data_IF_441195717415
#
_entry.id   IF_441195717415
#
_cell.length_a   1.000
_cell.length_b   1.000
_cell.length_c   1.000
_cell.angle_alpha   90.00
_cell.angle_beta   90.00
_cell.angle_gamma   90.00
#
_symmetry.space_group_name_H-M   'P 1'
#
loop_
_entity.id
_entity.type
_entity.pdbx_description
1 polymer ?
#
# COMPACT_ATOMS: atom_id res chain seq x y z
N UNK A 1 16.94 -40.51 -6.47
CA UNK A 1 16.23 -39.68 -6.25
C UNK A 1 15.22 -39.21 -7.06
N UNK A 2 13.87 -39.50 -7.44
CA UNK A 2 12.83 -38.81 -8.61
C UNK A 2 13.11 -37.48 -8.54
N UNK A 3 13.23 -36.82 -9.42
CA UNK A 3 13.19 -35.44 -9.70
C UNK A 3 11.65 -35.24 -9.92
N UNK A 4 11.34 -34.64 -8.46
CA UNK A 4 10.31 -33.54 -8.42
C UNK A 4 10.49 -32.18 -8.87
N UNK A 5 11.22 -32.01 -9.52
CA UNK A 5 11.26 -30.67 -10.06
C UNK A 5 10.55 -30.53 -11.16
N UNK A 6 10.04 -31.13 -12.18
CA UNK A 6 8.64 -30.85 -13.35
C UNK A 6 7.44 -30.53 -12.23
N UNK A 7 7.20 -31.18 -11.10
CA UNK A 7 6.20 -30.98 -10.30
C UNK A 7 5.76 -29.39 -10.03
N UNK A 8 7.20 -28.88 -9.10
CA UNK A 8 7.37 -27.60 -8.72
C UNK A 8 7.31 -26.83 -10.16
N UNK A 9 7.49 -27.08 -11.51
CA UNK A 9 7.84 -26.15 -12.16
C UNK A 9 6.41 -25.86 -12.79
N UNK A 10 5.20 -27.13 -12.73
CA UNK A 10 4.30 -26.84 -13.28
C UNK A 10 3.42 -26.02 -12.44
N UNK A 11 3.41 -26.42 -10.86
CA UNK A 11 2.82 -25.90 -10.19
C UNK A 11 3.28 -24.17 -10.29
N UNK A 12 4.76 -23.93 -10.43
CA UNK A 12 4.95 -22.08 -10.25
C UNK A 12 4.39 -21.54 -12.14
N UNK A 13 4.17 -23.03 -12.61
CA UNK A 13 3.56 -21.80 -13.65
C UNK A 13 2.16 -21.75 -13.84
N UNK A 14 1.13 -22.77 -13.30
CA UNK A 14 -0.34 -22.63 -12.80
C UNK A 14 -0.34 -21.30 -11.80
N UNK A 15 0.55 -21.00 -10.66
CA UNK A 15 0.16 -19.70 -10.01
C UNK A 15 0.65 -18.54 -10.96
N UNK A 16 1.66 -18.38 -11.93
CA UNK A 16 1.65 -17.59 -12.65
C UNK A 16 0.39 -16.82 -13.61
N UNK A 17 -0.07 -18.31 -14.18
CA UNK A 17 -1.10 -18.54 -15.26
C UNK A 17 -2.76 -17.09 -14.81
N UNK A 18 -2.74 -17.57 -13.50
CA UNK A 18 -4.26 -17.23 -13.10
C UNK A 18 -3.88 -15.79 -12.51
N UNK A 19 -3.01 -15.03 -12.39
CA UNK A 19 -2.61 -13.55 -12.23
C UNK A 19 -3.45 -12.81 -12.63
N UNK A 20 -3.43 -13.10 -14.31
CA UNK A 20 -4.16 -12.04 -15.48
C UNK A 20 -5.69 -12.00 -15.51
N UNK A 21 -6.16 -11.76 -14.34
CA UNK A 21 -7.65 -11.70 -14.23
C UNK A 21 -7.77 -9.91 -13.64
N UNK A 22 -7.40 -9.49 -13.93
CA UNK A 22 -6.89 -8.13 -13.89
C UNK A 22 -8.87 -7.67 -14.26
N UNK A 23 -9.55 -7.06 -12.95
CA UNK A 23 -10.92 -6.69 -13.54
C UNK A 23 -11.12 -6.12 -15.05
N UNK A 24 -11.36 -6.62 -16.18
CA UNK A 24 -11.47 -6.40 -17.31
C UNK A 24 -12.55 -5.41 -17.86
N UNK A 25 -13.60 -5.77 -16.97
CA UNK A 25 -14.41 -4.31 -16.73
C UNK A 25 -14.99 -4.57 -15.44
N UNK A 26 -14.82 -3.28 -14.94
CA UNK A 26 -14.59 -2.66 -13.51
C UNK A 26 -16.37 -2.49 -13.66
N UNK A 27 -17.05 -1.88 -14.43
CA UNK A 27 -18.75 -1.13 -14.87
C UNK A 27 -18.77 -2.50 -14.16
N UNK A 28 -19.57 -3.48 -15.00
CA UNK A 28 -19.91 -4.71 -15.04
C UNK A 28 -20.02 -5.21 -13.58
N UNK A 29 -18.56 -5.46 -12.97
CA UNK A 29 -18.34 -5.77 -11.09
C UNK A 29 -19.21 -5.05 -10.77
N UNK A 30 -19.02 -3.43 -10.65
CA UNK A 30 -19.95 -2.88 -9.90
C UNK A 30 -21.67 -2.93 -9.82
N UNK A 31 -22.50 -3.49 -11.36
CA UNK A 31 -23.42 -3.50 -11.48
C UNK A 31 -23.56 -4.68 -10.74
N UNK A 32 -23.05 -5.62 -10.73
CA UNK A 32 -23.50 -7.13 -10.16
C UNK A 32 -22.55 -7.06 -8.59
N UNK A 33 -22.36 -6.49 -7.84
CA UNK A 33 -21.77 -6.09 -6.82
C UNK A 33 -23.10 -4.94 -6.01
N UNK A 34 -23.27 -4.19 -6.85
CA UNK A 34 -24.35 -2.69 -6.32
C UNK A 34 -25.70 -3.46 -6.96
N UNK A 35 -26.35 -3.96 -6.91
CA UNK A 35 -27.65 -4.80 -7.96
C UNK A 35 -28.10 -3.53 -8.27
N UNK A 36 -27.20 -3.81 -9.79
CA UNK A 36 -27.84 -2.59 -10.59
C UNK A 36 -27.59 -0.97 -10.40
N UNK A 37 -27.53 -0.16 -9.66
CA UNK A 37 -27.20 0.69 -8.36
C UNK A 37 -26.31 1.38 -9.52
N UNK A 38 -26.17 2.12 -10.22
CA UNK A 38 -25.67 3.45 -11.10
C UNK A 38 -24.12 3.75 -10.03
N UNK A 39 -22.57 3.43 -10.54
CA UNK A 39 -21.71 4.61 -9.98
C UNK A 39 -21.72 5.74 -9.55
N UNK A 40 -21.87 6.04 -8.41
CA UNK A 40 -21.48 7.49 -7.90
C UNK A 40 -20.18 8.64 -9.30
N UNK A 41 -20.92 9.58 -9.63
CA UNK A 41 -19.88 10.30 -10.25
C UNK A 41 -18.65 10.62 -10.08
N UNK A 42 -18.49 10.62 -8.60
CA UNK A 42 -17.24 11.27 -7.78
C UNK A 42 -16.32 10.37 -7.90
N UNK A 43 -16.81 8.68 -7.82
CA UNK A 43 -15.29 7.68 -8.45
C UNK A 43 -15.31 7.26 -9.42
N UNK A 44 -16.52 7.58 -10.62
CA UNK A 44 -16.45 7.16 -11.89
C UNK A 44 -15.32 7.80 -12.45
N UNK A 45 -14.84 9.04 -12.62
CA UNK A 45 -13.43 8.65 -13.07
C UNK A 45 -12.33 8.49 -12.36
N UNK A 46 -12.44 7.72 -11.44
CA UNK A 46 -11.13 6.96 -10.89
C UNK A 46 -11.26 5.25 -11.48
N UNK A 47 -12.74 4.95 -11.53
CA UNK A 47 -12.69 3.77 -12.31
C UNK A 47 -12.30 3.85 -13.97
N UNK A 48 -10.66 4.15 -14.36
CA UNK A 48 -10.16 4.18 -15.32
C UNK A 48 -10.70 3.14 -16.42
N UNK A 49 -12.05 4.31 -17.46
CA UNK A 49 -11.87 3.56 -18.75
C UNK A 49 -10.68 3.20 -19.37
N UNK A 50 -10.41 1.59 -19.45
CA UNK A 50 -9.59 0.58 -19.86
C UNK A 50 -9.33 1.25 -22.06
N UNK A 51 -10.32 1.83 -21.72
CA UNK A 51 -9.63 2.42 -23.53
C UNK A 51 -9.11 4.27 -23.24
N UNK A 52 -8.88 4.70 -22.06
CA UNK A 52 -8.55 6.24 -22.10
C UNK A 52 -6.91 5.94 -22.22
N UNK A 53 -6.06 6.25 -23.10
CA UNK A 53 -5.12 6.46 -23.30
C UNK A 53 -3.69 6.44 -22.15
N UNK A 54 -2.81 6.24 -22.11
CA UNK A 54 -1.46 5.91 -21.44
C UNK A 54 -0.66 7.72 -20.98
N UNK A 55 -1.99 8.50 -22.06
CA UNK A 55 -1.34 10.17 -21.63
C UNK A 55 -2.00 10.85 -20.35
N UNK A 56 -2.61 9.86 -19.55
CA UNK A 56 -3.55 10.47 -18.22
C UNK A 56 -2.48 9.98 -17.08
N UNK A 57 -1.50 9.58 -16.84
CA UNK A 57 -0.85 8.81 -16.06
C UNK A 57 -0.49 9.56 -14.63
N UNK A 58 -0.86 11.14 -15.01
CA UNK A 58 -0.65 12.24 -13.58
C UNK A 58 -2.20 12.57 -12.81
N UNK A 59 -2.90 12.07 -13.08
CA UNK A 59 -4.30 12.46 -12.61
C UNK A 59 -4.41 12.12 -10.62
N UNK A 60 -2.82 11.50 -9.94
CA UNK A 60 -3.00 11.40 -9.38
C UNK A 60 -1.92 12.05 -8.44
N UNK A 61 -2.30 12.73 -7.64
CA UNK A 61 -1.23 13.61 -7.15
C UNK A 61 -0.25 12.96 -6.36
N UNK A 62 1.35 12.35 -6.79
CA UNK A 62 2.14 11.34 -6.45
C UNK A 62 3.09 11.99 -5.59
N UNK A 63 2.81 13.65 -5.00
CA UNK A 63 3.59 14.14 -4.35
C UNK A 63 3.35 14.04 -3.00
N UNK A 64 2.67 12.99 -2.26
CA UNK A 64 2.38 12.73 -1.30
C UNK A 64 4.06 12.73 -0.51
N UNK A 65 4.43 13.24 0.83
CA UNK A 65 5.63 13.15 1.44
C UNK A 65 5.44 12.00 2.10
N UNK A 66 6.35 11.13 1.87
CA UNK A 66 6.60 9.85 2.32
C UNK A 66 8.02 10.17 3.17
N UNK A 67 8.02 11.15 3.84
CA UNK A 67 9.44 11.34 4.58
C UNK A 67 8.41 10.10 6.08
N UNK A 68 9.61 9.63 6.42
CA UNK A 68 8.81 8.58 7.83
C UNK A 68 8.44 9.51 8.83
N UNK A 69 7.47 9.55 9.73
CA UNK A 69 7.54 10.44 10.86
C UNK A 69 7.63 9.75 11.67
N UNK A 70 8.26 9.55 12.10
CA UNK A 70 8.80 9.04 13.98
C UNK A 70 8.40 9.72 14.77
N UNK A 71 6.86 9.27 15.32
CA UNK A 71 6.44 10.46 16.54
C UNK A 71 6.40 9.45 17.77
N UNK A 72 7.69 9.88 18.40
CA UNK A 72 7.68 9.30 19.72
C UNK A 72 6.86 9.97 21.04
N UNK A 73 5.39 9.00 21.11
CA UNK A 73 5.21 9.47 22.26
C UNK A 73 5.76 8.97 23.35
N UNK A 74 6.42 9.83 24.78
CA UNK A 74 6.57 9.65 25.73
C UNK A 74 7.94 8.96 25.98
N UNK A 75 8.75 9.47 25.25
CA UNK A 75 10.43 9.50 25.64
C UNK A 75 10.88 10.23 26.79
N UNK A 76 10.57 9.92 27.87
CA UNK A 76 11.16 10.65 28.95
C UNK A 76 12.36 11.10 28.66
N UNK A 77 12.81 12.27 27.81
CA UNK A 77 14.12 12.51 27.44
C UNK A 77 14.36 13.15 29.40
N UNK A 78 15.30 12.48 29.96
CA UNK A 78 15.87 13.21 31.26
C UNK A 78 16.88 13.91 30.90
N UNK A 79 16.78 15.94 31.03
CA UNK A 79 17.33 16.85 30.85
C UNK A 79 18.52 15.96 31.26
N UNK A 80 19.96 16.27 30.23
CA UNK A 80 21.05 16.56 30.35
C UNK A 80 21.59 17.53 31.58
N UNK A 81 21.00 18.60 31.78
CA UNK A 81 21.15 19.64 32.99
C UNK A 81 20.60 18.85 34.17
N UNK A 82 19.60 18.11 34.48
CA UNK A 82 19.03 17.35 35.77
C UNK A 82 20.32 16.36 35.96
N UNK A 83 20.67 15.40 35.17
CA UNK A 83 21.80 14.76 35.40
C UNK A 83 23.27 15.01 35.84
N UNK A 84 23.56 16.37 35.18
CA UNK A 84 24.86 17.01 35.62
C UNK A 84 24.86 17.48 37.52
N UNK A 85 22.95 18.51 37.54
CA UNK A 85 23.33 18.84 39.14
C UNK A 85 22.96 17.48 39.74
N UNK A 86 22.85 16.15 39.73
CA UNK A 86 22.55 15.21 40.47
C UNK A 86 23.99 14.41 40.59
N UNK A 87 24.61 14.70 39.71
CA UNK A 87 25.99 14.04 39.43
C UNK A 87 26.99 15.03 41.00
N UNK A 88 27.07 16.48 40.54
CA UNK A 88 26.90 17.39 41.73
C UNK A 88 26.72 17.26 43.05
N UNK A 89 25.62 16.91 43.43
CA UNK A 89 24.89 16.73 44.58
C UNK A 89 25.78 15.47 45.35
N UNK A 90 26.09 14.21 44.61
CA UNK A 90 26.22 13.29 45.35
C UNK A 90 27.91 13.16 45.47
N UNK A 91 28.60 14.47 45.26
CA UNK A 91 30.13 14.54 45.42
C UNK A 91 29.88 15.32 46.89
N UNK A 92 29.29 15.70 47.22
CA UNK A 92 29.55 16.60 48.77
C UNK A 92 28.70 15.90 49.47
#
# INVERSE_FOLDING_TARGET
MKSNFAVFLVLSLLLVADLSCARKDLGGYWKEMMKEQPMPEAIKDLVGDSQVSEAGKDRFIRGFNVKPNVILYHTHVVSMKQKQKQKQKLKN
#
